data_IF_634708408001
#
_entry.id   IF_634708408001
#
_cell.length_a   1.000
_cell.length_b   1.000
_cell.length_c   1.000
_cell.angle_alpha   90.00
_cell.angle_beta   90.00
_cell.angle_gamma   90.00
#
_symmetry.space_group_name_H-M   'P 1'
#
loop_
_entity.id
_entity.type
_entity.pdbx_description
1 polymer ?
#
# COMPACT_ATOMS: atom_id res chain seq x y z
N UNK A 1 31.24 -15.73 -38.98
CA UNK A 1 30.77 -15.45 -37.78
C UNK A 1 31.48 -14.86 -36.90
N UNK A 2 32.08 -13.61 -36.35
CA UNK A 2 32.93 -13.54 -36.14
C UNK A 2 32.62 -13.97 -34.09
N UNK A 3 33.99 -14.58 -33.60
CA UNK A 3 33.60 -15.21 -32.17
C UNK A 3 33.25 -13.87 -31.24
N UNK A 4 34.00 -13.14 -31.97
CA UNK A 4 33.92 -11.85 -30.90
C UNK A 4 32.54 -10.90 -31.26
N UNK A 5 32.14 -10.97 -32.31
CA UNK A 5 30.80 -10.46 -32.59
C UNK A 5 29.44 -10.89 -31.77
N UNK A 6 30.06 -12.50 -31.98
CA UNK A 6 28.75 -13.42 -31.10
C UNK A 6 28.61 -13.18 -29.44
N UNK A 7 30.15 -13.04 -29.01
CA UNK A 7 30.64 -12.55 -27.64
C UNK A 7 29.84 -11.45 -26.85
N UNK A 8 29.84 -10.31 -28.05
CA UNK A 8 29.16 -9.05 -27.85
C UNK A 8 27.65 -9.03 -27.95
N UNK A 9 27.28 -9.53 -28.35
CA UNK A 9 25.82 -9.79 -28.79
C UNK A 9 25.01 -10.39 -27.62
N UNK A 10 25.60 -11.19 -27.18
CA UNK A 10 25.30 -12.15 -26.03
C UNK A 10 25.29 -11.50 -24.28
N UNK A 11 26.59 -10.96 -24.36
CA UNK A 11 26.84 -9.68 -23.26
C UNK A 11 25.39 -8.43 -23.20
N UNK A 12 25.37 -8.21 -24.00
CA UNK A 12 24.37 -7.23 -24.81
C UNK A 12 22.82 -7.45 -24.20
N UNK A 13 22.83 -8.87 -24.78
CA UNK A 13 21.54 -9.47 -24.13
C UNK A 13 21.42 -9.58 -22.79
N UNK A 14 22.43 -10.24 -22.03
CA UNK A 14 22.28 -10.53 -20.85
C UNK A 14 22.13 -8.85 -19.96
N UNK A 15 22.89 -8.20 -20.42
CA UNK A 15 22.56 -6.88 -19.80
C UNK A 15 21.41 -6.16 -20.15
N UNK A 16 20.48 -6.19 -21.16
CA UNK A 16 19.26 -6.06 -21.32
C UNK A 16 17.99 -6.23 -20.69
N UNK A 17 18.46 -7.92 -19.75
CA UNK A 17 17.41 -8.66 -18.98
C UNK A 17 17.20 -8.13 -18.06
N UNK A 18 18.55 -8.00 -17.18
CA UNK A 18 18.58 -7.00 -15.79
C UNK A 18 17.78 -5.71 -15.57
N UNK A 19 17.42 -4.89 -17.07
CA UNK A 19 16.63 -3.72 -16.62
C UNK A 19 15.47 -3.73 -16.53
N UNK A 20 14.49 -4.66 -16.64
CA UNK A 20 13.38 -4.97 -16.70
C UNK A 20 12.64 -6.10 -15.32
N UNK A 21 14.07 -6.10 -14.32
CA UNK A 21 13.92 -6.10 -13.04
C UNK A 21 13.14 -5.71 -11.88
N UNK A 22 12.97 -4.41 -12.65
CA UNK A 22 12.58 -2.82 -11.24
C UNK A 22 11.06 -3.19 -11.52
N UNK A 23 10.82 -3.82 -10.37
CA UNK A 23 8.96 -3.84 -9.83
C UNK A 23 8.77 -2.27 -9.69
N UNK A 24 7.49 -1.67 -10.62
CA UNK A 24 7.07 -0.45 -10.40
C UNK A 24 6.37 -0.03 -9.23
N UNK A 25 6.90 1.05 -8.74
CA UNK A 25 6.00 1.49 -7.46
C UNK A 25 4.62 1.90 -7.66
N UNK A 26 3.71 1.38 -6.91
CA UNK A 26 2.37 1.52 -6.64
C UNK A 26 1.89 2.83 -6.98
N UNK A 27 1.45 3.50 -7.40
CA UNK A 27 0.91 5.13 -7.68
C UNK A 27 -0.18 5.19 -7.63
N UNK A 28 -0.59 6.16 -6.18
CA UNK A 28 -2.27 6.58 -6.55
C UNK A 28 -2.49 7.93 -6.25
N UNK A 29 -3.68 8.47 -7.11
CA UNK A 29 -3.70 9.92 -7.33
C UNK A 29 -4.76 10.55 -6.55
N UNK A 30 -4.07 11.30 -5.23
CA UNK A 30 -5.57 11.26 -4.11
C UNK A 30 -6.53 12.25 -5.07
N UNK A 31 -8.15 12.43 -5.34
CA UNK A 31 -8.89 13.20 -5.11
C UNK A 31 -9.29 14.50 -4.54
N UNK A 32 -8.98 15.82 -5.70
CA UNK A 32 -9.21 16.89 -4.75
C UNK A 32 -11.20 16.84 -4.07
N UNK A 33 -11.68 17.43 -2.99
CA UNK A 33 -12.72 17.56 -2.82
C UNK A 33 -13.34 19.11 -2.41
N UNK A 34 -14.68 19.13 -2.70
CA UNK A 34 -14.91 20.72 -2.16
C UNK A 34 -16.34 20.41 -1.36
N UNK A 35 -16.21 18.99 -0.34
CA UNK A 35 -17.38 18.89 0.62
C UNK A 35 -16.56 18.23 2.10
N UNK A 36 -17.22 19.28 3.23
CA UNK A 36 -16.86 18.69 4.32
C UNK A 36 -16.81 17.40 4.42
N UNK A 37 -15.53 16.68 5.33
CA UNK A 37 -15.66 15.37 5.75
C UNK A 37 -15.72 15.57 7.45
N UNK A 38 -16.43 14.78 7.94
CA UNK A 38 -16.48 14.70 9.87
C UNK A 38 -15.50 13.89 10.09
N UNK A 39 -14.61 14.47 10.94
CA UNK A 39 -12.96 13.58 11.25
C UNK A 39 -13.87 12.66 12.83
N UNK A 40 -14.75 11.45 12.57
CA UNK A 40 -15.23 10.83 13.67
C UNK A 40 -14.78 9.05 13.42
N UNK A 41 -14.54 9.08 12.71
CA UNK A 41 -13.79 7.62 11.89
C UNK A 41 -14.77 7.07 11.45
N UNK A 42 -15.77 7.21 11.11
CA UNK A 42 -16.75 6.64 10.37
C UNK A 42 -17.01 7.40 8.75
N UNK A 43 -16.83 6.33 7.77
CA UNK A 43 -16.76 6.46 6.69
C UNK A 43 -18.31 6.66 5.66
N UNK A 44 -19.10 7.13 5.88
CA UNK A 44 -20.31 7.02 5.44
C UNK A 44 -20.71 8.34 4.67
N UNK A 45 -19.82 9.79 4.29
CA UNK A 45 -19.88 10.74 3.09
C UNK A 45 -19.52 9.91 2.11
N UNK A 46 -20.61 10.15 0.96
CA UNK A 46 -20.82 9.66 -0.36
C UNK A 46 -19.62 10.02 -0.86
N UNK A 47 -18.01 11.10 -0.82
CA UNK A 47 -17.66 11.15 -1.65
C UNK A 47 -16.39 10.21 -1.27
N UNK A 48 -15.70 9.37 -0.24
CA UNK A 48 -15.87 8.00 0.18
C UNK A 48 -15.92 7.13 -1.01
N UNK A 49 -16.83 6.85 -1.54
CA UNK A 49 -17.18 6.18 -2.52
C UNK A 49 -16.67 6.31 -3.84
N UNK A 50 -16.29 7.44 -4.14
CA UNK A 50 -15.25 7.76 -5.76
C UNK A 50 -13.92 8.22 -4.72
N UNK A 51 -13.23 8.16 -3.94
CA UNK A 51 -11.96 8.07 -3.63
C UNK A 51 -11.15 7.23 -4.18
N UNK A 52 -10.28 7.00 -4.56
CA UNK A 52 -8.58 6.17 -5.44
C UNK A 52 -8.68 5.51 -3.90
N UNK A 53 -8.95 3.87 -4.31
CA UNK A 53 -7.95 3.34 -3.34
C UNK A 53 -7.15 2.62 -3.71
N UNK A 54 -5.91 2.46 -2.23
CA UNK A 54 -5.10 1.77 -2.17
C UNK A 54 -5.55 0.47 -1.16
N UNK A 55 -5.54 -0.67 -2.15
CA UNK A 55 -5.86 -2.48 -1.50
C UNK A 55 -4.49 -3.12 -2.07
N UNK A 56 -5.04 -4.55 -1.52
CA UNK A 56 -4.19 -5.05 -2.10
C UNK A 56 -2.20 -5.01 -1.37
N UNK A 57 -2.35 -5.07 0.08
CA UNK A 57 -1.74 -4.94 0.52
C UNK A 57 -0.39 -6.42 0.83
N UNK A 58 0.62 -5.98 0.78
CA UNK A 58 1.34 -7.36 1.06
C UNK A 58 2.03 -7.32 2.48
N UNK A 59 1.91 -8.69 3.50
CA UNK A 59 2.75 -8.55 4.49
C UNK A 59 4.35 -8.59 4.83
N UNK A 60 4.84 -7.60 5.71
CA UNK A 60 6.12 -6.71 5.71
C UNK A 60 6.51 -8.43 6.89
N UNK A 61 5.59 -8.84 7.76
CA UNK A 61 5.90 -9.65 8.53
C UNK A 61 4.62 -10.61 8.97
N UNK A 62 4.94 -11.85 9.76
CA UNK A 62 5.99 -12.62 9.70
C UNK A 62 6.51 -13.45 8.84
N UNK A 63 5.81 -13.32 7.25
CA UNK A 63 5.79 -13.75 6.02
C UNK A 63 6.04 -12.97 4.81
N UNK A 64 6.63 -12.59 4.53
CA UNK A 64 6.99 -10.97 3.79
C UNK A 64 6.77 -11.30 1.90
N UNK A 65 5.92 -10.16 2.01
CA UNK A 65 5.68 -10.18 0.09
C UNK A 65 4.27 -11.26 0.26
N UNK A 66 3.54 -11.78 0.97
CA UNK A 66 2.68 -12.79 1.27
C UNK A 66 1.29 -11.72 0.65
N UNK A 67 0.40 -11.61 -0.33
CA UNK A 67 -0.60 -10.87 -0.18
C UNK A 67 -1.82 -11.23 1.08
N UNK A 68 -2.69 -10.04 1.24
CA UNK A 68 -3.56 -10.36 2.13
C UNK A 68 -4.59 -11.26 1.57
N UNK A 69 -5.54 -12.08 2.83
CA UNK A 69 -7.00 -12.63 1.92
C UNK A 69 -7.89 -11.77 2.28
N UNK A 70 -8.39 -12.71 1.13
CA UNK A 70 -9.98 -11.66 1.33
C UNK A 70 -10.59 -10.94 2.44
N UNK A 71 -10.79 -11.89 3.80
CA UNK A 71 -10.87 -12.03 4.88
C UNK A 71 -10.51 -11.04 5.58
N UNK A 72 -9.05 -10.48 5.44
CA UNK A 72 -7.75 -9.34 6.23
C UNK A 72 -7.62 -8.10 5.20
N UNK A 73 -8.33 -8.15 4.03
CA UNK A 73 -8.43 -6.94 3.16
C UNK A 73 -8.27 -5.52 3.94
N UNK A 74 -7.61 -5.07 3.35
CA UNK A 74 -7.16 -3.23 4.29
C UNK A 74 -7.48 -3.03 2.53
N UNK A 75 -8.13 -1.24 2.94
CA UNK A 75 -8.61 -0.48 1.80
C UNK A 75 -8.55 1.15 2.26
N UNK A 76 -7.67 1.45 1.77
CA UNK A 76 -6.88 2.77 1.88
C UNK A 76 -7.64 4.07 1.36
N UNK A 77 -8.46 5.13 1.83
CA UNK A 77 -8.84 6.06 0.89
C UNK A 77 -8.09 7.17 0.71
N UNK A 78 -7.59 8.25 0.21
CA UNK A 78 -7.20 9.21 -0.26
C UNK A 78 -7.93 10.58 -0.52
N UNK A 79 -8.54 11.87 -0.15
CA UNK A 79 -8.69 12.86 -0.33
C UNK A 79 -8.35 13.63 -0.24
N UNK A 80 -8.68 15.03 -0.39
CA UNK A 80 -7.97 16.14 -0.07
C UNK A 80 -8.46 17.16 -0.63
N UNK A 81 -8.39 18.57 0.18
CA UNK A 81 -8.47 20.35 0.18
C UNK A 81 -7.70 20.96 -0.06
N UNK A 82 -7.50 22.46 0.47
CA UNK A 82 -7.21 23.40 0.87
C UNK A 82 -6.43 23.39 2.50
N UNK A 83 -7.45 22.30 3.32
CA UNK A 83 -7.23 22.73 4.86
C UNK A 83 -6.38 21.52 5.28
N UNK A 84 -6.73 20.44 3.86
CA UNK A 84 -5.70 19.10 4.71
C UNK A 84 -5.60 18.14 3.55
N UNK A 85 -5.15 16.59 3.72
CA UNK A 85 -4.92 15.03 3.89
C UNK A 85 -6.13 14.85 4.03
N UNK A 86 -7.12 13.85 3.72
CA UNK A 86 -8.23 12.86 4.08
C UNK A 86 -7.63 11.70 4.06
N UNK A 87 -7.32 10.82 5.30
CA UNK A 87 -6.97 9.68 5.18
C UNK A 87 -8.24 8.42 6.02
N UNK A 88 -8.58 8.07 5.13
CA UNK A 88 -9.81 6.83 5.58
C UNK A 88 -9.55 5.09 5.19
N UNK A 89 -10.07 4.37 6.78
CA UNK A 89 -9.42 3.09 6.15
C UNK A 89 -10.48 1.93 6.19
N UNK A 90 -10.54 1.11 5.61
CA UNK A 90 -11.55 0.10 6.35
C UNK A 90 -10.66 -1.24 6.01
N UNK A 91 -9.72 -1.63 7.09
CA UNK A 91 -9.30 -3.26 7.77
C UNK A 91 -9.88 -4.12 8.22
N UNK A 92 -10.17 -5.02 7.21
CA UNK A 92 -11.18 -6.45 7.90
C UNK A 92 -9.97 -7.36 8.43
N UNK A 93 -10.90 -7.53 9.46
CA UNK A 93 -10.17 -9.12 10.14
C UNK A 93 -11.01 -9.77 10.59
N UNK A 94 -10.67 -11.12 9.84
CA UNK A 94 -11.74 -12.28 10.05
C UNK A 94 -11.56 -12.53 11.35
N UNK A 95 -10.96 -12.14 12.59
CA UNK A 95 -11.06 -12.90 14.26
C UNK A 95 -10.53 -11.92 14.82
N UNK A 96 -11.77 -11.56 15.92
CA UNK A 96 -11.74 -10.14 16.54
C UNK A 96 -10.41 -10.13 18.06
N UNK A 97 -10.17 -11.43 18.21
CA UNK A 97 -9.37 -11.60 19.03
C UNK A 97 -7.92 -11.57 18.51
N UNK A 98 -7.60 -11.33 17.07
CA UNK A 98 -6.25 -10.92 16.46
C UNK A 98 -6.37 -9.33 16.47
N UNK A 99 -7.28 -8.70 16.89
CA UNK A 99 -7.29 -7.09 17.12
C UNK A 99 -6.18 -6.89 18.04
N UNK A 100 -4.97 -6.03 17.89
CA UNK A 100 -4.51 -5.87 19.24
C UNK A 100 -5.25 -4.38 19.91
N UNK A 101 -5.41 -4.46 21.52
CA UNK A 101 -6.01 -3.36 21.27
C UNK A 101 -5.37 -3.17 23.14
N UNK A 102 -3.98 -3.01 22.90
CA UNK A 102 -3.21 -2.60 24.12
C UNK A 102 -2.63 -1.06 23.39
N UNK A 103 -3.14 -0.26 25.02
CA UNK A 103 -2.67 0.70 24.81
C UNK A 103 -0.87 0.55 25.50
N UNK A 104 -0.05 0.68 24.69
CA UNK A 104 1.18 0.89 25.46
C UNK A 104 1.76 2.15 25.08
N UNK A 105 2.44 2.75 25.94
CA UNK A 105 3.19 4.22 26.25
C UNK A 105 3.99 4.27 25.04
N UNK A 106 4.26 5.15 24.45
CA UNK A 106 4.98 5.56 23.20
C UNK A 106 6.70 5.50 23.81
N UNK A 107 7.51 5.40 24.78
CA UNK A 107 8.67 5.00 24.97
C UNK A 107 8.64 3.61 25.57
N UNK A 108 9.08 2.94 24.50
CA UNK A 108 9.51 1.07 25.06
C UNK A 108 10.07 0.64 23.04
N UNK A 109 10.29 -0.75 23.32
CA UNK A 109 9.58 -1.27 22.11
C UNK A 109 8.43 -1.87 22.31
N UNK A 110 7.33 -1.92 21.45
CA UNK A 110 5.92 -2.48 21.69
C UNK A 110 5.30 -2.61 20.33
N UNK A 111 3.60 -2.73 20.38
CA UNK A 111 2.77 -2.77 19.63
C UNK A 111 2.69 -1.57 18.45
N UNK A 112 2.97 0.05 19.23
CA UNK A 112 2.92 1.16 18.78
C UNK A 112 4.26 1.47 17.87
N UNK A 113 5.15 0.76 17.85
CA UNK A 113 6.66 0.63 17.32
C UNK A 113 6.75 -0.01 15.35
N UNK A 114 4.77 -0.65 15.42
CA UNK A 114 4.91 -1.23 14.42
C UNK A 114 4.04 -1.23 13.32
#
# INVERSE_FOLDING_TARGET
>A
MNFKLLTAFAVSFLLCITLQAQTEQRKLHPKRINVSIKIDGVLDEAIWKDAPVADKFTMLRPAPFVPESEANGTFVYFLYDNDGLYVGGNLKEKFKDSIASELIGRDGFGNNDF
#
